data_IF_554391067017
#
_entry.id   IF_554391067017
#
_cell.length_a   1.000
_cell.length_b   1.000
_cell.length_c   1.000
_cell.angle_alpha   90.00
_cell.angle_beta   90.00
_cell.angle_gamma   90.00
#
_symmetry.space_group_name_H-M   'P 1'
#
loop_
_entity.id
_entity.type
_entity.pdbx_description
1 polymer ?
#
# COMPACT_ATOMS: atom_id res chain seq x y z
N UNK A 1 12.18 -1.47 -4.77
CA UNK A 1 12.55 -0.72 -3.32
C UNK A 1 13.77 -1.92 -2.72
N UNK A 2 13.83 -3.46 -3.65
CA UNK A 2 15.20 -4.23 -3.49
C UNK A 2 14.93 -4.89 -4.80
N UNK A 3 15.49 -4.10 -5.65
CA UNK A 3 15.77 -4.11 -7.33
C UNK A 3 16.72 -5.01 -7.39
N UNK A 4 17.84 -5.26 -6.15
CA UNK A 4 19.38 -6.34 -6.79
C UNK A 4 18.51 -7.54 -6.14
N UNK A 5 17.91 -7.73 -5.63
CA UNK A 5 17.06 -9.50 -5.77
C UNK A 5 15.46 -9.70 -6.18
N UNK A 6 16.00 -10.32 -7.34
CA UNK A 6 14.03 -10.60 -8.64
C UNK A 6 13.93 -10.98 -6.79
N UNK A 7 14.34 -12.59 -6.44
CA UNK A 7 13.81 -13.35 -5.78
C UNK A 7 12.73 -12.60 -4.62
N UNK A 8 13.22 -11.05 -4.28
CA UNK A 8 12.38 -10.66 -2.91
C UNK A 8 10.79 -10.24 -2.92
N UNK A 9 10.31 -10.30 -4.33
CA UNK A 9 8.89 -10.26 -4.67
C UNK A 9 8.42 -11.34 -5.55
N UNK A 10 9.11 -12.73 -5.80
CA UNK A 10 8.96 -13.88 -6.25
C UNK A 10 7.27 -14.30 -6.19
N UNK A 11 6.55 -14.01 -4.86
CA UNK A 11 5.47 -14.62 -4.66
C UNK A 11 4.68 -13.82 -5.49
N UNK A 12 4.89 -12.20 -5.29
CA UNK A 12 3.73 -10.95 -6.19
C UNK A 12 3.96 -11.51 -7.50
N UNK A 13 5.11 -12.34 -8.42
CA UNK A 13 5.03 -12.36 -9.68
C UNK A 13 3.88 -13.40 -9.96
N UNK A 14 4.34 -14.11 -9.21
CA UNK A 14 3.75 -15.97 -9.29
C UNK A 14 1.99 -15.97 -8.83
N UNK A 15 1.52 -14.22 -7.89
CA UNK A 15 0.38 -14.59 -8.01
C UNK A 15 -0.40 -13.70 -9.34
N UNK A 16 0.23 -12.85 -9.42
CA UNK A 16 0.26 -11.90 -10.73
C UNK A 16 0.30 -12.80 -12.34
N UNK A 17 0.85 -13.97 -12.54
CA UNK A 17 0.78 -14.67 -12.91
C UNK A 17 -0.25 -15.54 -13.64
N UNK A 18 -0.40 -16.06 -11.68
CA UNK A 18 -1.69 -17.32 -11.67
C UNK A 18 -3.04 -16.63 -12.06
N UNK A 19 -3.11 -15.17 -11.40
CA UNK A 19 -4.36 -14.18 -11.70
C UNK A 19 -4.88 -13.96 -13.16
N UNK A 20 -3.48 -13.70 -13.85
CA UNK A 20 -3.55 -13.65 -15.49
C UNK A 20 -3.81 -15.09 -16.27
N UNK A 21 -3.68 -16.22 -15.88
CA UNK A 21 -4.10 -17.85 -16.75
C UNK A 21 -6.07 -17.46 -16.23
N UNK A 22 -6.08 -17.69 -14.86
CA UNK A 22 -7.74 -17.17 -14.59
C UNK A 22 -8.49 -16.53 -15.45
N UNK A 23 -8.21 -14.92 -15.77
CA UNK A 23 -8.43 -14.49 -16.32
C UNK A 23 -8.28 -14.54 -17.98
N UNK A 24 -7.71 -14.94 -18.26
CA UNK A 24 -7.45 -15.29 -20.33
C UNK A 24 -6.98 -14.64 -20.49
N UNK A 25 -5.82 -13.82 -19.81
CA UNK A 25 -4.85 -12.48 -20.52
C UNK A 25 -3.53 -12.57 -20.26
N UNK A 26 -2.55 -12.21 -20.85
CA UNK A 26 -1.18 -11.38 -20.86
C UNK A 26 -1.04 -10.83 -19.91
N UNK A 27 -0.10 -10.93 -18.55
CA UNK A 27 0.54 -9.79 -17.97
C UNK A 27 1.85 -9.61 -18.23
N UNK A 28 2.47 -8.34 -19.12
CA UNK A 28 3.64 -7.82 -18.89
C UNK A 28 4.48 -7.07 -17.70
N UNK A 29 5.40 -7.62 -16.68
CA UNK A 29 5.81 -7.05 -15.45
C UNK A 29 6.81 -6.38 -15.67
N UNK A 30 6.70 -5.00 -15.59
CA UNK A 30 7.41 -3.97 -15.71
C UNK A 30 7.87 -3.41 -14.17
N UNK A 31 8.90 -3.53 -14.24
CA UNK A 31 9.92 -3.11 -12.69
C UNK A 31 10.10 -1.31 -12.84
N UNK A 32 9.54 -0.55 -11.58
CA UNK A 32 9.90 0.83 -11.50
C UNK A 32 10.47 1.03 -10.11
N UNK A 33 11.91 1.72 -10.30
CA UNK A 33 12.60 2.12 -9.01
C UNK A 33 11.49 3.34 -8.57
N UNK A 34 11.53 2.63 -7.61
CA UNK A 34 10.60 3.92 -6.91
C UNK A 34 11.52 4.72 -6.20
N UNK A 35 12.96 4.87 -5.43
CA UNK A 35 14.17 5.50 -5.35
C UNK A 35 14.28 6.76 -6.99
N UNK A 36 14.26 5.92 -7.78
CA UNK A 36 14.25 6.84 -8.99
C UNK A 36 13.13 7.76 -9.81
N UNK A 37 11.59 7.47 -9.36
CA UNK A 37 10.81 8.01 -9.57
C UNK A 37 10.53 9.26 -8.85
N UNK A 38 10.80 10.59 -9.80
CA UNK A 38 11.10 11.94 -9.32
C UNK A 38 9.89 12.58 -10.03
N UNK A 39 9.28 11.87 -11.24
CA UNK A 39 7.85 12.56 -12.03
C UNK A 39 7.59 11.24 -12.50
N UNK A 40 5.98 11.34 -12.14
CA UNK A 40 5.02 10.14 -12.97
C UNK A 40 4.95 10.25 -14.44
N UNK A 41 6.08 10.58 -15.09
CA UNK A 41 6.03 10.21 -16.31
C UNK A 41 6.41 8.82 -16.48
N UNK A 42 5.97 8.23 -17.77
CA UNK A 42 5.89 6.92 -18.40
C UNK A 42 5.10 5.71 -17.54
N UNK A 43 4.53 6.52 -16.09
CA UNK A 43 3.49 6.04 -15.70
C UNK A 43 1.77 5.78 -16.25
N UNK A 44 1.98 6.82 -17.14
CA UNK A 44 0.67 6.39 -18.25
C UNK A 44 0.47 5.50 -19.27
N UNK A 45 1.97 4.45 -19.57
CA UNK A 45 1.69 3.59 -20.76
C UNK A 45 1.06 2.44 -19.83
N UNK A 46 0.89 2.18 -18.64
CA UNK A 46 0.94 0.91 -17.49
C UNK A 46 -0.55 1.16 -17.52
N UNK A 47 -1.28 -0.39 -17.69
CA UNK A 47 -2.93 -0.61 -16.99
C UNK A 47 -2.66 -0.75 -15.73
N UNK A 48 -2.00 -0.68 -15.09
CA UNK A 48 -2.10 -0.38 -13.95
C UNK A 48 -0.70 -0.73 -12.85
N UNK A 49 -1.22 -0.68 -11.42
CA UNK A 49 0.32 0.22 -10.57
C UNK A 49 0.07 -1.01 -9.88
N UNK A 50 0.94 -2.19 -9.15
CA UNK A 50 1.11 -2.40 -8.22
C UNK A 50 2.29 -1.96 -7.55
N UNK A 51 2.27 -1.56 -5.51
CA UNK A 51 3.45 -1.33 -4.46
C UNK A 51 3.01 -2.34 -3.81
N UNK A 52 4.43 -3.36 -4.00
CA UNK A 52 4.59 -4.09 -3.33
C UNK A 52 4.69 -3.82 -1.44
N UNK A 53 4.66 -4.66 -0.61
CA UNK A 53 5.38 -4.42 0.75
C UNK A 53 6.95 -3.65 0.74
N UNK A 54 6.75 -4.01 2.00
CA UNK A 54 8.82 -3.11 2.34
C UNK A 54 8.91 -2.87 3.45
N UNK A 55 9.98 -2.03 3.83
CA UNK A 55 10.17 -1.19 5.23
C UNK A 55 11.61 -0.43 4.90
N UNK A 56 11.60 0.58 5.81
CA UNK A 56 12.14 1.82 5.72
C UNK A 56 12.11 2.85 4.77
N UNK A 57 13.20 3.61 4.66
CA UNK A 57 12.47 5.41 4.11
C UNK A 57 12.95 5.27 2.14
N UNK A 58 13.84 4.12 2.33
CA UNK A 58 14.10 4.49 0.38
C UNK A 58 13.13 3.93 -0.55
N UNK A 59 12.56 5.20 -1.08
CA UNK A 59 11.70 5.11 -1.99
C UNK A 59 10.53 5.35 -1.52
N UNK A 60 9.92 5.37 -0.61
CA UNK A 60 8.38 5.97 -0.33
C UNK A 60 7.92 6.62 -0.82
N UNK A 61 8.21 7.88 -1.27
CA UNK A 61 8.27 9.59 -1.98
C UNK A 61 6.94 9.12 -3.36
N UNK A 62 8.78 8.17 -3.85
CA UNK A 62 7.94 7.35 -5.38
C UNK A 62 6.82 6.85 -5.64
N UNK A 63 6.70 5.85 -4.63
CA UNK A 63 5.38 5.33 -4.19
C UNK A 63 4.44 5.96 -3.59
N UNK A 64 4.87 7.14 -3.20
CA UNK A 64 3.35 8.22 -2.78
C UNK A 64 2.86 8.47 -4.27
N UNK A 65 3.70 9.13 -4.95
CA UNK A 65 3.89 9.38 -6.34
C UNK A 65 2.96 8.60 -6.93
N UNK A 66 3.62 7.40 -6.99
CA UNK A 66 2.50 6.57 -7.91
C UNK A 66 0.98 6.42 -7.49
N UNK A 67 1.15 5.84 -6.26
CA UNK A 67 -0.33 6.21 -5.39
C UNK A 67 -1.15 7.45 -5.75
N UNK A 68 -0.70 8.44 -5.99
CA UNK A 68 -1.44 9.79 -6.64
C UNK A 68 -1.34 9.98 -7.64
N UNK A 69 -0.85 9.79 -8.85
CA UNK A 69 -0.62 9.34 -10.10
C UNK A 69 -2.05 8.21 -10.63
N UNK A 70 -2.06 7.02 -9.72
CA UNK A 70 -2.85 6.46 -9.66
C UNK A 70 -4.66 7.12 -9.59
N UNK A 71 -4.37 7.60 -8.25
CA UNK A 71 -5.51 8.24 -7.93
C UNK A 71 -6.22 8.92 -8.79
N UNK A 72 -5.28 10.31 -9.21
CA UNK A 72 -5.93 11.17 -10.10
C UNK A 72 -6.05 11.02 -11.21
N UNK A 73 -5.76 9.76 -11.90
CA UNK A 73 -5.94 9.23 -12.80
C UNK A 73 -6.82 8.00 -13.77
N UNK A 74 -7.47 7.53 -12.25
CA UNK A 74 -8.08 7.00 -12.14
C UNK A 74 -7.39 5.08 -12.66
N UNK A 75 -6.31 4.83 -12.65
CA UNK A 75 -5.72 4.30 -13.18
C UNK A 75 -5.76 2.72 -11.90
N UNK A 76 -5.97 1.74 -12.13
CA UNK A 76 -6.31 0.47 -11.46
C UNK A 76 -4.65 0.49 -10.39
N UNK A 77 -5.45 0.66 -8.83
CA UNK A 77 -4.11 0.64 -8.04
C UNK A 77 -4.04 -0.64 -7.06
N UNK A 78 -3.24 -1.71 -6.83
CA UNK A 78 -2.87 -2.38 -5.57
C UNK A 78 -1.81 -2.19 -4.89
N UNK A 79 -2.13 -1.88 -3.67
CA UNK A 79 -1.09 -1.72 -2.44
C UNK A 79 -0.77 -2.79 -1.60
N UNK A 80 0.58 -3.03 -1.53
CA UNK A 80 0.55 -4.80 -0.33
C UNK A 80 1.01 -3.96 0.69
N UNK A 81 0.96 -3.60 2.45
CA UNK A 81 1.24 -3.90 3.10
C UNK A 81 1.70 -2.19 2.95
N UNK A 82 2.84 -2.16 2.71
CA UNK A 82 3.58 -0.68 2.69
C UNK A 82 2.72 -0.20 1.35
N UNK A 83 2.47 -0.69 0.54
CA UNK A 83 1.95 -0.18 -0.92
C UNK A 83 0.47 0.61 -0.15
N UNK A 84 -0.49 -0.24 0.27
CA UNK A 84 -1.69 0.25 1.14
C UNK A 84 -1.50 1.69 1.67
N UNK A 85 -0.16 1.75 2.84
CA UNK A 85 0.16 2.71 3.61
C UNK A 85 0.39 3.89 2.75
N UNK A 86 1.07 3.88 1.35
CA UNK A 86 1.42 4.84 0.90
C UNK A 86 0.27 5.40 0.02
N UNK A 87 -1.10 4.55 -0.51
CA UNK A 87 -2.04 5.04 -1.08
C UNK A 87 -2.72 5.62 0.14
N UNK A 88 -2.67 5.35 1.55
CA UNK A 88 -3.46 6.50 2.55
C UNK A 88 -3.28 7.40 2.37
N UNK A 89 -1.10 7.72 2.53
CA UNK A 89 -0.97 8.82 2.56
C UNK A 89 -1.10 10.25 1.19
N UNK A 90 -1.45 9.10 -0.16
CA UNK A 90 -1.42 9.51 -1.44
C UNK A 90 -3.18 10.33 -1.50
N UNK A 91 -4.15 9.72 -0.56
CA UNK A 91 -5.36 10.07 -0.90
C UNK A 91 -5.49 11.34 0.18
N UNK A 92 -4.64 11.01 1.31
CA UNK A 92 -4.36 12.35 2.68
C UNK A 92 -4.20 13.64 1.67
N UNK A 93 -3.23 13.27 0.96
CA UNK A 93 -2.61 14.73 0.68
C UNK A 93 -3.01 15.31 -0.59
N UNK A 94 -3.81 14.28 -1.39
CA UNK A 94 -5.10 15.03 -2.57
C UNK A 94 -6.17 15.91 -2.14
N UNK A 95 -6.77 15.22 -0.90
CA UNK A 95 -7.87 15.63 -0.14
C UNK A 95 -7.03 17.37 1.06
N UNK A 96 -6.03 17.15 0.58
CA UNK A 96 -5.38 18.74 0.95
C UNK A 96 -4.51 18.76 2.53
N UNK A 97 -4.34 17.29 3.26
CA UNK A 97 -3.82 17.36 4.28
C UNK A 97 -2.28 17.28 3.68
N UNK A 98 -1.93 18.41 4.10
CA UNK A 98 -0.56 18.99 3.18
C UNK A 98 0.69 18.43 4.65
N UNK A 99 1.33 17.39 4.19
CA UNK A 99 2.19 17.10 5.27
C UNK A 99 2.18 15.36 5.27
N UNK A 100 1.03 14.99 4.93
CA UNK A 100 0.39 13.95 5.47
C UNK A 100 1.75 12.72 5.11
N UNK A 101 2.03 11.86 6.51
CA UNK A 101 3.38 11.12 6.09
C UNK A 101 3.00 10.00 7.06
N UNK A 102 4.44 8.99 7.04
CA UNK A 102 4.46 7.86 8.53
C UNK A 102 5.46 8.11 9.27
N UNK A 103 5.00 7.63 10.12
CA UNK A 103 6.10 7.58 11.24
C UNK A 103 7.30 7.02 10.93
N UNK A 104 7.23 6.25 9.97
CA UNK A 104 8.73 5.92 8.90
C UNK A 104 9.76 6.89 8.28
N UNK A 105 8.93 8.28 7.71
CA UNK A 105 9.35 9.50 7.38
C UNK A 105 9.81 10.73 8.11
N UNK A 106 8.91 10.67 9.09
CA UNK A 106 8.50 11.82 10.39
C UNK A 106 8.05 10.98 11.40
N UNK A 107 8.90 11.23 12.41
CA UNK A 107 8.32 11.01 13.69
C UNK A 107 7.62 12.26 14.22
N UNK A 108 7.81 13.45 14.22
CA UNK A 108 8.10 14.64 14.82
C UNK A 108 6.39 15.25 14.04
N UNK A 109 5.95 14.63 13.25
CA UNK A 109 4.79 15.51 12.36
C UNK A 109 3.94 15.13 13.62
N UNK A 110 2.62 16.10 12.96
CA UNK A 110 1.22 15.83 13.50
C UNK A 110 0.52 15.11 12.57
N UNK A 111 0.87 15.25 11.28
CA UNK A 111 -0.03 14.25 10.17
C UNK A 111 -0.04 13.28 9.71
N UNK A 112 0.54 12.51 11.01
CA UNK A 112 1.12 11.09 10.91
C UNK A 112 -0.39 10.04 10.32
N UNK A 113 -0.94 10.02 9.17
CA UNK A 113 -1.53 9.26 8.58
C UNK A 113 -1.77 7.75 8.60
N UNK A 114 -0.55 7.53 9.00
CA UNK A 114 0.37 6.26 9.06
C UNK A 114 0.72 5.77 10.04
N UNK A 115 0.94 5.63 11.28
CA UNK A 115 1.53 5.11 12.73
C UNK A 115 1.75 3.62 13.09
N UNK A 116 2.09 3.91 14.07
CA UNK A 116 2.89 2.61 14.55
C UNK A 116 1.95 1.95 15.17
N UNK A 117 1.51 1.11 15.35
CA UNK A 117 0.61 0.47 16.21
C UNK A 117 1.02 0.59 17.79
N UNK A 118 -0.18 0.43 18.41
CA UNK A 118 0.19 0.86 20.17
C UNK A 118 0.66 0.08 20.63
N UNK A 119 0.31 -1.67 20.89
CA UNK A 119 1.30 -2.63 21.16
C UNK A 119 2.54 -2.27 20.52
N UNK A 120 3.39 -1.82 19.25
CA UNK A 120 4.82 -1.49 19.15
C UNK A 120 5.59 -0.65 19.68
N UNK A 121 4.96 0.59 20.19
CA UNK A 121 5.48 1.67 20.52
C UNK A 121 6.78 1.91 21.64
N UNK A 122 6.71 0.73 22.22
CA UNK A 122 7.83 0.19 23.13
C UNK A 122 8.93 -0.39 22.92
N UNK A 123 8.95 -1.26 21.48
CA UNK A 123 9.66 -1.86 21.02
C UNK A 123 11.01 -1.51 20.06
N UNK A 124 12.13 -1.15 20.39
CA UNK A 124 13.25 -0.88 19.71
C UNK A 124 13.47 -2.00 18.44
N UNK A 125 13.09 -3.00 18.61
CA UNK A 125 13.74 -3.59 17.10
C UNK A 125 12.82 -4.22 16.27
N UNK A 126 12.67 -3.81 15.11
CA UNK A 126 12.31 -3.79 14.25
C UNK A 126 11.86 -5.71 13.32
N UNK A 127 12.29 -6.19 13.81
CA UNK A 127 12.34 -7.52 13.02
C UNK A 127 11.54 -8.36 13.81
N UNK A 128 11.10 -8.01 15.42
CA UNK A 128 10.42 -8.78 16.22
C UNK A 128 8.58 -8.00 16.25
N UNK A 129 8.27 -7.28 15.54
CA UNK A 129 7.58 -6.34 16.20
C UNK A 129 6.68 -6.21 15.22
N UNK A 130 6.54 -7.27 14.75
CA UNK A 130 5.23 -6.79 13.48
C UNK A 130 3.88 -7.53 14.12
N UNK A 131 2.89 -6.97 13.79
CA UNK A 131 1.51 -8.08 13.84
C UNK A 131 1.83 -9.07 12.55
N UNK A 132 1.85 -10.24 13.16
CA UNK A 132 2.12 -11.75 12.66
C UNK A 132 0.78 -12.57 12.53
N UNK A 133 0.72 -13.70 11.18
CA UNK A 133 -0.11 -14.58 11.97
C UNK A 133 -1.45 -14.46 10.92
N UNK A 134 -2.56 -15.06 11.18
CA UNK A 134 -3.90 -15.46 10.57
C UNK A 134 -4.87 -14.28 11.19
N UNK A 135 -5.24 -12.93 10.46
CA UNK A 135 -6.09 -11.95 11.29
C UNK A 135 -7.41 -11.91 10.45
N UNK A 136 -8.53 -11.82 11.05
CA UNK A 136 -9.98 -12.08 10.56
C UNK A 136 -10.13 -10.72 9.78
N UNK A 137 -10.50 -10.43 8.61
CA UNK A 137 -10.87 -8.76 7.92
C UNK A 137 -12.61 -8.89 8.03
N UNK A 138 -13.34 -8.06 8.13
CA UNK A 138 -14.36 -7.57 7.42
C UNK A 138 -14.20 -7.07 6.52
N UNK A 139 -14.87 -7.46 5.30
CA UNK A 139 -15.29 -6.55 3.39
C UNK A 139 -16.38 -5.97 4.52
N UNK A 140 -16.31 -4.66 3.54
CA UNK A 140 -17.71 -3.85 3.20
C UNK A 140 -18.40 -4.40 2.27
N UNK A 141 -19.87 -5.13 2.08
CA UNK A 141 -20.48 -5.55 1.11
C UNK A 141 -20.87 -4.72 0.30
N UNK A 142 -20.83 -4.68 -0.85
CA UNK A 142 -20.79 -4.58 -2.44
C UNK A 142 -19.31 -3.71 -2.76
N UNK A 143 -18.55 -3.70 -2.02
CA UNK A 143 -17.19 -3.42 -2.53
C UNK A 143 -16.45 -3.80 -3.27
N UNK A 144 -15.11 -3.65 -4.17
CA UNK A 144 -14.66 -4.09 -4.86
C UNK A 144 -13.91 -5.32 -4.17
N UNK A 145 -13.32 -5.47 -2.71
CA UNK A 145 -12.59 -6.30 -2.14
C UNK A 145 -13.81 -7.60 -1.79
N UNK A 146 -15.30 -7.23 -1.22
CA UNK A 146 -16.17 -7.95 -1.57
C UNK A 146 -16.67 -8.90 -3.11
N UNK A 147 -16.65 -8.00 -3.82
CA UNK A 147 -16.85 -9.00 -5.41
C UNK A 147 -15.37 -9.79 -5.71
N UNK A 148 -14.50 -9.91 -5.20
CA UNK A 148 -13.22 -10.15 -5.65
C UNK A 148 -13.32 -10.97 -4.45
N UNK A 149 -13.40 -11.55 -3.22
CA UNK A 149 -13.78 -12.59 -2.08
C UNK A 149 -14.85 -13.60 -2.38
N UNK A 150 -15.45 -12.89 -2.84
CA UNK A 150 -16.98 -13.31 -2.85
C UNK A 150 -17.45 -13.57 -1.25
N UNK A 151 -16.94 -13.36 -0.57
CA UNK A 151 -16.97 -13.25 1.23
C UNK A 151 -17.15 -11.98 2.06
N UNK A 152 -17.89 -11.76 2.90
CA UNK A 152 -18.09 -10.66 4.07
C UNK A 152 -16.58 -10.88 5.09
N UNK A 153 -16.94 -12.13 5.20
CA UNK A 153 -15.67 -12.48 6.26
C UNK A 153 -14.68 -12.80 5.77
N UNK A 154 -13.38 -12.82 6.00
CA UNK A 154 -12.05 -14.02 5.31
C UNK A 154 -10.80 -13.45 6.46
N UNK A 155 -10.16 -14.60 6.78
CA UNK A 155 -9.22 -14.98 7.34
C UNK A 155 -7.57 -14.50 6.37
N UNK A 156 -6.89 -13.69 6.51
CA UNK A 156 -5.55 -13.03 5.92
C UNK A 156 -4.36 -13.25 6.62
N UNK A 157 -3.19 -13.01 5.94
CA UNK A 157 -2.08 -13.93 6.69
C UNK A 157 -1.51 -12.36 6.69
N UNK A 158 -1.62 -11.60 8.09
CA UNK A 158 -0.76 -10.01 8.31
C UNK A 158 0.77 -10.30 8.07
N UNK A 159 1.34 -9.60 7.79
CA UNK A 159 2.65 -8.74 8.06
C UNK A 159 2.93 -7.31 7.92
N UNK A 160 2.55 -6.78 9.14
CA UNK A 160 2.84 -5.09 8.86
C UNK A 160 3.19 -4.31 10.55
N UNK A 161 3.68 -3.47 10.22
CA UNK A 161 4.24 -2.60 11.56
C UNK A 161 3.45 -1.65 11.88
N UNK A 162 3.18 -0.72 10.59
CA UNK A 162 2.25 0.53 10.66
C UNK A 162 0.61 0.21 10.31
N UNK A 163 -0.02 1.03 10.82
CA UNK A 163 -1.52 0.74 10.74
C UNK A 163 -1.80 2.32 9.86
N UNK A 164 -3.41 2.57 9.86
CA UNK A 164 -4.11 3.67 9.55
C UNK A 164 -4.09 4.55 11.06
N UNK A 165 -3.57 5.85 10.83
CA UNK A 165 -3.82 6.12 12.45
C UNK A 165 -5.83 6.64 12.49
N UNK A 166 -5.87 6.18 13.45
CA UNK A 166 -7.58 6.09 14.30
C UNK A 166 -7.65 7.62 14.63
N UNK A 167 -6.70 8.67 14.67
CA UNK A 167 -7.01 9.86 15.23
C UNK A 167 -8.02 10.77 13.83
N UNK A 168 -7.46 10.14 12.03
CA UNK A 168 -8.12 10.51 11.26
C UNK A 168 -8.92 9.42 10.82
N UNK A 169 -9.71 9.03 11.53
CA UNK A 169 -10.94 7.69 11.25
C UNK A 169 -12.01 8.56 10.38
N UNK A 170 -12.46 9.71 10.94
CA UNK A 170 -13.64 10.54 10.84
C UNK A 170 -13.22 10.95 9.14
N UNK A 171 -12.11 11.44 8.78
CA UNK A 171 -11.41 12.12 7.55
C UNK A 171 -11.26 11.15 6.21
N UNK A 172 -11.32 9.69 6.73
CA UNK A 172 -10.88 8.67 5.65
C UNK A 172 -11.92 8.43 4.51
N UNK A 173 -13.53 8.38 4.98
CA UNK A 173 -14.34 8.67 4.02
C UNK A 173 -14.02 10.01 3.08
N UNK A 174 -13.72 10.51 3.24
CA UNK A 174 -13.88 12.34 2.34
C UNK A 174 -12.28 12.55 1.90
N UNK A 175 -11.61 11.06 1.95
CA UNK A 175 -10.58 11.31 1.34
C UNK A 175 -11.06 10.21 -0.12
N UNK A 176 -11.97 9.62 0.08
CA UNK A 176 -12.28 8.02 -0.78
C UNK A 176 -11.84 7.09 -0.35
N UNK A 177 -11.26 6.92 1.24
CA UNK A 177 -10.94 5.44 2.03
C UNK A 177 -12.11 5.23 2.57
N UNK A 178 -13.05 3.90 2.19
CA UNK A 178 -13.67 3.17 2.79
C UNK A 178 -13.64 1.67 3.57
#
# INVERSE_FOLDING_TARGET
KYMDNTDTYMSVFEALRSASWQEGVNVDITWVDAAKLNKAVGLADFDGILVPGGFGQRGLEGKIMAAQYALQNKKPYLGICLGLQMAVIAAARNAGVHGATTFELDQASKNQVITTMQDQKDKLETGRTMRLGNCACHIEKNSLAHKTYGATEIVERHRHRGECNNDFRSEYESWGIK
#
